data_IF_990352145059
#
_entry.id   IF_990352145059
#
_cell.length_a   1.000
_cell.length_b   1.000
_cell.length_c   1.000
_cell.angle_alpha   90.00
_cell.angle_beta   90.00
_cell.angle_gamma   90.00
#
_symmetry.space_group_name_H-M   'P 1'
#
loop_
_entity.id
_entity.type
_entity.pdbx_description
1 polymer ?
#
# COMPACT_ATOMS: atom_id res chain seq x y z
N UNK A 1 -42.79 3.80 44.14
CA UNK A 1 -43.93 4.66 44.00
C UNK A 1 -43.02 5.92 43.24
N UNK A 2 -42.59 6.29 41.60
CA UNK A 2 -43.64 6.76 40.54
C UNK A 2 -44.08 8.02 40.39
N UNK A 3 -44.36 8.68 39.43
CA UNK A 3 -45.03 9.83 39.16
C UNK A 3 -44.18 11.40 38.97
N UNK A 4 -43.80 11.79 38.56
CA UNK A 4 -43.91 12.71 36.75
C UNK A 4 -44.95 13.57 37.33
N UNK A 5 -44.84 15.01 37.17
CA UNK A 5 -45.40 15.89 35.85
C UNK A 5 -44.97 17.29 36.04
N UNK A 6 -44.72 18.12 35.60
CA UNK A 6 -44.90 18.67 33.96
C UNK A 6 -43.98 20.26 33.83
N UNK A 7 -43.66 20.04 32.22
CA UNK A 7 -43.51 21.31 31.81
C UNK A 7 -44.42 22.05 31.39
N UNK A 8 -44.00 23.77 31.50
CA UNK A 8 -44.92 24.20 30.80
C UNK A 8 -44.06 25.46 29.69
N UNK A 9 -44.21 25.46 28.75
CA UNK A 9 -43.81 26.62 27.23
C UNK A 9 -43.30 27.56 27.57
N UNK A 10 -42.80 28.47 26.69
CA UNK A 10 -42.92 29.36 25.92
C UNK A 10 -42.22 29.48 24.30
N UNK A 11 -42.82 29.84 23.55
CA UNK A 11 -42.49 30.10 21.97
C UNK A 11 -41.86 31.68 21.96
N UNK A 12 -41.21 32.04 21.39
CA UNK A 12 -41.74 33.04 20.11
C UNK A 12 -41.02 32.35 18.36
N UNK A 13 -41.77 32.25 17.69
CA UNK A 13 -42.04 33.08 16.19
C UNK A 13 -41.15 33.58 15.95
N UNK A 14 -40.64 33.26 14.70
CA UNK A 14 -40.10 34.68 13.84
C UNK A 14 -40.67 33.83 12.73
N UNK A 15 -41.31 33.93 11.46
CA UNK A 15 -41.24 33.57 9.92
C UNK A 15 -40.65 34.60 9.37
N UNK A 16 -39.89 34.88 8.85
CA UNK A 16 -39.57 35.29 7.31
C UNK A 16 -38.98 34.58 5.96
N UNK A 17 -39.79 34.95 5.06
CA UNK A 17 -39.49 34.07 3.91
C UNK A 17 -38.10 34.13 2.99
N UNK A 18 -37.46 32.99 2.43
CA UNK A 18 -38.14 33.41 1.05
C UNK A 18 -36.74 33.63 0.16
N UNK A 19 -35.61 33.07 -0.35
CA UNK A 19 -34.82 32.67 -1.37
C UNK A 19 -34.18 31.58 -1.76
N UNK A 20 -35.08 30.46 -1.88
CA UNK A 20 -34.04 29.56 -3.06
C UNK A 20 -34.17 29.50 -4.32
N UNK A 21 -33.41 30.13 -4.68
CA UNK A 21 -32.46 30.11 -6.08
C UNK A 21 -31.74 28.94 -6.28
N UNK A 22 -32.80 27.67 -7.23
CA UNK A 22 -31.87 26.91 -8.49
C UNK A 22 -30.13 27.55 -7.98
N UNK A 23 -28.93 27.12 -8.11
CA UNK A 23 -27.93 26.40 -8.71
C UNK A 23 -27.45 25.12 -9.38
N UNK A 24 -27.51 25.06 -10.79
CA UNK A 24 -27.14 24.10 -11.24
C UNK A 24 -25.45 23.95 -11.52
N UNK A 25 -24.88 22.85 -10.77
CA UNK A 25 -23.99 22.53 -11.01
C UNK A 25 -23.47 22.19 -12.15
N UNK A 26 -22.49 22.60 -12.89
CA UNK A 26 -22.22 22.45 -14.25
C UNK A 26 -20.84 21.51 -14.35
N UNK A 27 -20.73 20.69 -14.53
CA UNK A 27 -19.63 19.29 -14.68
C UNK A 27 -18.70 19.86 -15.88
N UNK A 28 -17.45 20.19 -15.63
CA UNK A 28 -16.48 20.69 -16.69
C UNK A 28 -15.87 19.34 -16.86
N UNK A 29 -16.45 18.48 -17.95
CA UNK A 29 -15.74 17.40 -18.82
C UNK A 29 -14.55 17.55 -19.54
N UNK A 30 -13.37 17.70 -18.93
CA UNK A 30 -12.18 18.21 -19.72
C UNK A 30 -11.54 16.80 -20.36
N UNK A 31 -12.49 16.40 -21.68
CA UNK A 31 -12.04 15.79 -23.00
C UNK A 31 -11.03 15.95 -23.57
N UNK A 32 -9.41 15.16 -23.05
CA UNK A 32 -8.81 15.10 -23.78
C UNK A 32 -8.30 14.74 -25.39
N UNK A 33 -8.81 15.31 -26.06
CA UNK A 33 -9.10 14.92 -28.09
C UNK A 33 -7.56 14.01 -28.19
N UNK A 34 -7.15 13.15 -28.60
CA UNK A 34 -5.90 12.62 -29.31
C UNK A 34 -7.23 12.13 -30.22
N UNK A 35 -6.15 12.56 -31.41
CA UNK A 35 -6.00 12.20 -33.09
C UNK A 35 -5.21 11.27 -33.02
N UNK A 36 -5.43 10.24 -33.68
CA UNK A 36 -4.85 9.34 -34.37
C UNK A 36 -5.15 9.10 -35.68
N UNK A 37 -4.13 8.92 -36.70
CA UNK A 37 -4.64 9.27 -38.10
C UNK A 37 -5.04 7.28 -38.87
N UNK A 38 -6.22 7.98 -39.45
CA UNK A 38 -6.81 6.30 -40.66
C UNK A 38 -5.94 6.62 -41.59
N UNK A 39 -5.35 6.14 -41.98
CA UNK A 39 -4.42 6.30 -43.33
C UNK A 39 -4.86 4.56 -44.16
N UNK A 40 -5.81 4.94 -45.15
CA UNK A 40 -6.49 4.42 -46.13
C UNK A 40 -5.56 4.44 -47.42
N UNK A 41 -5.51 3.15 -47.82
CA UNK A 41 -4.49 3.21 -49.30
C UNK A 41 -5.21 2.09 -50.14
N UNK A 42 -6.18 2.52 -51.18
CA UNK A 42 -5.78 2.38 -52.77
C UNK A 42 -6.38 0.59 -52.94
N UNK A 43 -8.05 0.58 -53.31
CA UNK A 43 -8.08 -0.04 -54.49
C UNK A 43 -7.99 -0.87 -55.10
N UNK A 44 -8.21 -1.88 -56.43
CA UNK A 44 -8.67 -2.18 -57.36
C UNK A 44 -9.65 -3.21 -57.58
N UNK A 45 -10.46 -2.48 -57.95
CA UNK A 45 -11.67 -3.48 -58.45
C UNK A 45 -11.60 -4.50 -59.93
N UNK A 46 -11.50 -5.38 -59.49
CA UNK A 46 -11.66 -6.20 -61.41
C UNK A 46 -13.32 -7.07 -60.79
N UNK A 47 -14.24 -6.14 -61.80
CA UNK A 47 -15.30 -7.24 -61.69
C UNK A 47 -15.93 -8.12 -62.73
N UNK A 48 -15.17 -9.36 -62.88
CA UNK A 48 -15.90 -10.62 -64.88
C UNK A 48 -16.63 -11.66 -63.61
N UNK A 49 -17.90 -10.99 -63.95
CA UNK A 49 -19.55 -12.63 -64.42
C UNK A 49 -18.93 -13.46 -65.14
N UNK A 50 -18.48 -14.54 -64.69
CA UNK A 50 -19.23 -15.84 -65.50
C UNK A 50 -20.20 -16.80 -64.57
N UNK A 51 -21.19 -16.96 -65.16
CA UNK A 51 -21.79 -18.04 -64.60
C UNK A 51 -21.79 -19.50 -64.39
N UNK A 52 -22.08 -20.26 -63.32
CA UNK A 52 -23.19 -21.29 -63.06
C UNK A 52 -21.90 -22.58 -63.56
N UNK A 53 -21.02 -23.52 -62.83
CA UNK A 53 -21.61 -24.82 -62.76
C UNK A 53 -21.74 -25.50 -61.16
N UNK A 54 -22.99 -25.67 -60.38
CA UNK A 54 -22.24 -26.64 -59.33
C UNK A 54 -21.48 -28.13 -59.35
N UNK A 55 -20.33 -27.73 -58.63
CA UNK A 55 -19.48 -28.96 -58.14
C UNK A 55 -19.33 -28.86 -56.92
N UNK A 56 -19.83 -30.04 -56.46
CA UNK A 56 -19.83 -30.59 -55.19
C UNK A 56 -18.92 -30.59 -54.65
N UNK A 57 -18.45 -29.51 -53.35
CA UNK A 57 -16.93 -29.60 -52.55
C UNK A 57 -17.39 -30.31 -51.57
N UNK A 58 -16.33 -31.75 -52.18
CA UNK A 58 -16.41 -32.94 -50.66
C UNK A 58 -16.09 -32.09 -49.20
N UNK A 59 -16.73 -32.50 -48.53
CA UNK A 59 -16.44 -32.01 -46.98
C UNK A 59 -15.70 -33.23 -46.50
N UNK A 60 -14.52 -32.97 -46.59
CA UNK A 60 -13.46 -34.38 -45.69
C UNK A 60 -11.98 -33.77 -46.05
N UNK A 61 -11.90 -32.29 -45.25
CA UNK A 61 -10.78 -31.81 -45.42
C UNK A 61 -10.65 -31.00 -44.08
N UNK A 62 -11.49 -30.98 -43.18
CA UNK A 62 -11.89 -30.03 -41.94
C UNK A 62 -10.12 -30.89 -41.19
N UNK A 63 -9.21 -30.22 -41.40
CA UNK A 63 -8.42 -29.70 -40.30
C UNK A 63 -8.69 -29.87 -38.60
N UNK A 64 -8.07 -31.35 -38.13
CA UNK A 64 -8.69 -31.65 -37.02
C UNK A 64 -9.00 -30.85 -36.16
N UNK A 65 -10.04 -30.06 -35.38
CA UNK A 65 -9.90 -29.40 -34.40
C UNK A 65 -9.35 -29.82 -33.12
N UNK A 66 -8.12 -29.19 -32.82
CA UNK A 66 -7.48 -29.93 -31.62
C UNK A 66 -8.52 -30.12 -30.00
N UNK A 67 -8.99 -31.08 -30.14
CA UNK A 67 -10.03 -31.49 -29.08
C UNK A 67 -9.24 -30.50 -27.94
N UNK A 68 -10.01 -29.50 -27.43
CA UNK A 68 -9.52 -29.11 -26.39
C UNK A 68 -9.88 -29.72 -24.74
N UNK A 69 -8.54 -30.44 -24.15
CA UNK A 69 -8.81 -30.87 -22.99
C UNK A 69 -10.31 -29.94 -22.10
N UNK A 70 -10.62 -30.66 -21.41
CA UNK A 70 -11.67 -30.25 -19.84
C UNK A 70 -11.21 -29.86 -19.39
N UNK A 71 -11.97 -27.95 -18.83
CA UNK A 71 -11.36 -27.45 -17.53
C UNK A 71 -10.52 -28.48 -16.46
N UNK A 72 -9.36 -28.21 -15.94
CA UNK A 72 -8.91 -28.22 -14.77
C UNK A 72 -7.77 -30.03 -15.11
N UNK A 73 -7.55 -30.04 -16.62
CA UNK A 73 -7.07 -30.90 -17.76
C UNK A 73 -6.11 -30.14 -18.67
N UNK A 74 -4.73 -30.74 -19.10
CA UNK A 74 -3.79 -30.23 -20.35
C UNK A 74 -3.94 -31.87 -21.28
N UNK A 75 -3.33 -31.49 -22.48
CA UNK A 75 -3.08 -32.29 -23.11
C UNK A 75 -1.37 -32.44 -23.15
N UNK A 76 -1.50 -33.67 -23.05
CA UNK A 76 0.21 -34.06 -22.29
C UNK A 76 0.76 -33.98 -23.99
N UNK A 77 2.30 -34.49 -24.23
CA UNK A 77 2.98 -34.52 -25.32
C UNK A 77 2.70 -35.87 -25.74
N UNK A 78 2.47 -36.38 -25.25
CA UNK A 78 2.15 -38.07 -26.01
C UNK A 78 0.37 -37.80 -26.24
N UNK A 79 -0.36 -36.74 -26.26
CA UNK A 79 -1.45 -36.12 -26.84
C UNK A 79 -3.19 -36.25 -26.56
N UNK A 80 -2.56 -37.23 -25.02
CA UNK A 80 -3.96 -37.39 -23.90
C UNK A 80 -4.07 -36.42 -23.20
N UNK A 81 -5.48 -36.11 -22.61
CA UNK A 81 -6.24 -35.18 -21.72
C UNK A 81 -5.20 -35.86 -20.31
N UNK A 82 -4.21 -35.03 -19.22
CA UNK A 82 -4.07 -35.42 -18.03
C UNK A 82 -4.52 -34.33 -17.00
N UNK A 83 -5.28 -34.38 -16.00
CA UNK A 83 -5.80 -33.17 -14.60
C UNK A 83 -3.78 -32.28 -14.38
N UNK A 84 -4.70 -31.17 -14.31
CA UNK A 84 -3.87 -30.41 -13.59
C UNK A 84 -3.81 -30.42 -12.36
N UNK A 85 -2.62 -30.66 -11.60
CA UNK A 85 -2.11 -30.94 -10.14
C UNK A 85 -1.57 -29.73 -9.66
N UNK A 86 -2.50 -28.48 -9.33
CA UNK A 86 -1.63 -27.43 -8.75
C UNK A 86 -2.31 -27.15 -7.39
N UNK A 87 -2.16 -28.13 -6.34
CA UNK A 87 -2.64 -28.69 -5.05
C UNK A 87 -4.06 -27.10 -4.86
N UNK A 88 -5.20 -27.39 -5.95
CA UNK A 88 -6.23 -27.03 -5.58
C UNK A 88 -6.08 -25.36 -5.65
N UNK A 89 -4.99 -24.48 -6.06
CA UNK A 89 -4.92 -23.25 -6.09
C UNK A 89 -4.91 -22.79 -7.43
N UNK A 90 -4.81 -23.98 -8.80
CA UNK A 90 -5.21 -23.59 -10.04
C UNK A 90 -5.93 -24.35 -10.88
N UNK A 91 -7.02 -23.82 -11.31
CA UNK A 91 -7.79 -24.41 -12.56
C UNK A 91 -7.04 -24.64 -13.90
N UNK A 92 -5.96 -23.93 -14.39
CA UNK A 92 -5.49 -23.74 -15.75
C UNK A 92 -4.12 -24.61 -15.20
N UNK A 93 -3.56 -25.38 -16.15
CA UNK A 93 -2.21 -25.63 -16.72
C UNK A 93 -1.41 -25.41 -17.89
N UNK A 94 -0.48 -25.43 -18.01
CA UNK A 94 -0.05 -25.11 -19.68
C UNK A 94 -0.16 -26.76 -20.34
N UNK A 95 -0.50 -26.73 -21.63
CA UNK A 95 0.18 -27.63 -22.10
C UNK A 95 1.34 -28.14 -22.48
N UNK A 96 1.63 -29.69 -22.69
CA UNK A 96 2.78 -30.23 -23.06
C UNK A 96 3.17 -30.48 -21.50
N UNK A 97 3.38 -29.45 -20.75
CA UNK A 97 4.06 -29.43 -19.30
C UNK A 97 3.02 -29.53 -18.04
N UNK A 98 2.70 -28.88 -17.90
CA UNK A 98 1.17 -29.44 -16.91
C UNK A 98 1.50 -28.35 -15.51
N UNK A 99 2.51 -27.34 -16.10
CA UNK A 99 2.85 -26.08 -15.46
C UNK A 99 1.70 -25.13 -14.99
N UNK A 100 1.14 -25.01 -13.81
CA UNK A 100 0.17 -24.58 -13.83
C UNK A 100 0.33 -23.19 -13.51
N UNK A 101 -0.82 -21.94 -14.18
CA UNK A 101 -1.27 -21.07 -14.67
C UNK A 101 -2.11 -20.16 -13.93
N UNK A 102 -1.92 -18.84 -13.17
CA UNK A 102 -2.71 -17.87 -12.63
C UNK A 102 -2.73 -18.82 -11.35
N UNK A 103 -1.83 -18.94 -10.40
CA UNK A 103 -2.08 -19.33 -8.93
C UNK A 103 -2.86 -18.71 -8.29
N UNK A 104 -4.12 -19.24 -7.48
CA UNK A 104 -4.85 -18.25 -6.41
C UNK A 104 -4.67 -18.27 -4.94
N UNK A 105 -5.20 -17.58 -4.42
CA UNK A 105 -4.74 -17.64 -2.97
C UNK A 105 -3.10 -17.16 -2.43
N UNK A 106 -2.69 -16.29 -3.27
CA UNK A 106 -1.39 -16.10 -3.60
C UNK A 106 -0.62 -17.23 -2.93
N UNK A 107 -0.56 -18.21 -3.86
CA UNK A 107 0.27 -18.94 -4.26
C UNK A 107 1.30 -18.69 -5.26
N UNK A 108 3.06 -19.37 -5.68
CA UNK A 108 3.25 -19.81 -6.36
C UNK A 108 4.23 -20.96 -6.39
N UNK A 109 5.16 -21.30 -7.43
CA UNK A 109 5.37 -22.57 -7.90
C UNK A 109 5.08 -22.99 -8.98
N UNK A 110 5.13 -23.87 -9.91
CA UNK A 110 5.10 -24.72 -11.24
C UNK A 110 3.73 -25.62 -10.61
N UNK A 111 3.53 -26.07 -9.33
CA UNK A 111 2.28 -26.36 -8.94
C UNK A 111 1.60 -25.23 -8.00
N UNK A 112 1.49 -24.78 -7.96
CA UNK A 112 1.09 -23.36 -6.80
C UNK A 112 1.07 -24.26 -5.34
N UNK A 113 2.12 -24.61 -4.94
CA UNK A 113 2.95 -25.53 -3.96
C UNK A 113 3.01 -24.70 -2.59
N UNK A 114 4.17 -23.57 -2.83
CA UNK A 114 4.86 -22.41 -2.27
C UNK A 114 3.63 -21.15 -1.72
N UNK A 115 4.44 -20.56 -1.12
CA UNK A 115 3.87 -18.82 -0.93
C UNK A 115 4.97 -18.19 -1.55
N UNK A 116 4.45 -16.70 -2.29
CA UNK A 116 5.91 -16.33 -2.48
C UNK A 116 6.11 -15.25 -1.10
N UNK A 117 7.27 -14.85 -2.00
CA UNK A 117 8.24 -13.97 -1.26
C UNK A 117 7.42 -13.04 -0.12
N UNK A 118 7.54 -12.85 0.86
CA UNK A 118 7.08 -11.86 1.85
C UNK A 118 5.79 -12.76 2.24
N UNK A 119 5.60 -13.83 1.89
CA UNK A 119 3.96 -14.73 2.48
C UNK A 119 4.31 -15.98 3.07
N UNK A 120 3.89 -16.53 4.02
CA UNK A 120 3.33 -17.52 4.64
C UNK A 120 2.37 -18.97 5.01
N UNK A 121 2.59 -19.79 4.76
CA UNK A 121 1.31 -20.89 4.69
C UNK A 121 1.90 -22.09 4.13
N UNK A 122 1.05 -23.17 4.49
CA UNK A 122 1.28 -23.91 4.17
C UNK A 122 0.24 -24.81 3.51
N UNK A 123 0.32 -24.30 2.33
CA UNK A 123 -0.77 -24.94 1.07
C UNK A 123 -0.85 -26.04 0.58
N UNK A 124 -0.24 -27.37 0.39
CA UNK A 124 -0.08 -28.66 0.46
C UNK A 124 -1.26 -29.09 1.39
N UNK A 125 -1.19 -28.75 2.92
CA UNK A 125 -1.76 -29.37 3.46
C UNK A 125 -3.22 -28.46 3.98
N UNK A 126 -2.94 -27.40 3.23
CA UNK A 126 -4.55 -25.74 3.54
C UNK A 126 -4.91 -25.79 4.66
N UNK A 127 -3.05 -25.74 5.35
CA UNK A 127 -3.65 -24.53 6.87
C UNK A 127 -2.30 -23.84 6.65
N UNK A 128 -2.55 -22.52 7.08
CA UNK A 128 -3.89 -21.82 6.33
C UNK A 128 -4.05 -22.17 4.91
N UNK A 129 -5.20 -22.60 4.22
CA UNK A 129 -5.71 -22.72 3.30
C UNK A 129 -5.42 -21.26 2.05
N UNK A 130 -4.87 -20.31 2.20
CA UNK A 130 -3.48 -19.77 1.08
C UNK A 130 -2.80 -18.92 2.41
N UNK A 131 -1.94 -18.13 1.36
CA UNK A 131 -0.59 -17.68 2.00
C UNK A 131 -0.62 -16.57 2.56
N UNK A 132 -0.42 -16.17 3.60
CA UNK A 132 -1.00 -14.64 4.82
C UNK A 132 0.75 -13.92 4.65
N UNK A 133 0.50 -12.55 4.12
CA UNK A 133 1.73 -11.70 4.48
C UNK A 133 2.08 -11.94 5.56
N UNK A 134 3.70 -11.66 5.41
CA UNK A 134 4.58 -11.86 6.75
C UNK A 134 3.54 -10.48 7.49
N UNK A 135 4.00 -10.70 8.72
CA UNK A 135 3.92 -9.82 10.24
C UNK A 135 5.15 -8.96 10.30
N UNK A 136 6.13 -8.60 9.05
CA UNK A 136 7.06 -7.60 8.98
C UNK A 136 6.16 -6.20 9.19
N UNK A 137 7.10 -5.14 9.61
CA UNK A 137 6.42 -3.84 9.95
C UNK A 137 6.08 -3.54 8.62
N UNK A 138 4.73 -2.59 8.62
CA UNK A 138 4.17 -1.97 7.49
C UNK A 138 3.98 -3.00 6.11
N UNK A 139 3.28 -4.37 6.41
CA UNK A 139 3.39 -5.57 5.28
C UNK A 139 3.18 -5.22 3.71
N UNK A 140 2.17 -3.84 3.83
CA UNK A 140 1.70 -3.09 2.54
C UNK A 140 2.40 -2.25 1.90
N UNK A 141 3.11 -1.20 2.63
CA UNK A 141 3.85 -0.29 2.06
C UNK A 141 5.04 -0.49 2.38
N UNK A 142 5.74 -0.77 3.43
CA UNK A 142 7.36 -0.74 3.81
C UNK A 142 7.74 -1.73 4.22
N UNK A 143 7.43 -3.38 3.89
CA UNK A 143 7.67 -5.04 3.86
C UNK A 143 9.03 -4.58 4.08
N UNK A 144 10.07 -4.50 5.40
CA UNK A 144 11.85 -4.48 5.40
C UNK A 144 11.62 -6.47 5.46
N UNK A 145 11.01 -7.12 5.35
CA UNK A 145 11.36 -8.61 5.84
C UNK A 145 11.58 -9.24 4.24
N UNK A 146 12.34 -9.96 3.72
CA UNK A 146 12.58 -10.99 2.61
C UNK A 146 11.34 -12.01 2.43
N UNK A 147 11.20 -12.80 3.52
CA UNK A 147 10.72 -13.75 4.08
C UNK A 147 10.56 -14.04 5.48
N UNK A 148 9.08 -14.92 5.98
CA UNK A 148 9.12 -14.68 6.91
C UNK A 148 8.79 -16.23 7.94
N UNK A 149 9.13 -17.09 8.71
CA UNK A 149 9.36 -18.58 9.31
C UNK A 149 8.28 -18.66 10.68
N UNK A 150 7.91 -19.48 10.99
CA UNK A 150 7.43 -19.98 12.36
C UNK A 150 8.66 -20.75 13.28
N UNK A 151 8.84 -20.22 14.15
CA UNK A 151 9.76 -20.67 15.27
C UNK A 151 9.25 -20.96 16.57
N UNK A 152 9.19 -21.58 17.11
CA UNK A 152 8.26 -22.31 18.53
C UNK A 152 7.04 -21.24 18.27
N UNK A 153 6.01 -21.27 17.05
CA UNK A 153 4.66 -20.63 17.31
C UNK A 153 4.93 -19.68 16.88
N UNK A 154 5.93 -18.34 17.16
CA UNK A 154 6.13 -17.24 16.94
C UNK A 154 6.35 -17.30 15.27
N UNK A 155 6.02 -16.43 14.53
CA UNK A 155 6.41 -16.34 13.43
C UNK A 155 7.86 -14.96 13.50
N UNK A 156 8.46 -15.26 12.81
CA UNK A 156 10.11 -14.03 12.81
C UNK A 156 9.82 -14.03 11.02
N UNK A 157 10.27 -12.55 10.96
CA UNK A 157 10.94 -12.20 9.98
C UNK A 157 12.52 -12.61 9.46
N UNK A 158 12.90 -12.42 8.56
CA UNK A 158 14.05 -12.68 7.53
C UNK A 158 14.30 -11.39 7.02
N UNK A 159 14.72 -10.57 8.18
CA UNK A 159 14.83 -8.96 7.24
C UNK A 159 16.10 -9.06 5.82
N UNK A 160 15.40 -7.79 5.32
CA UNK A 160 16.45 -7.34 4.16
C UNK A 160 17.80 -6.33 5.38
N UNK A 161 18.78 -6.32 4.29
CA UNK A 161 19.53 -5.83 4.68
C UNK A 161 19.16 -4.35 5.59
N UNK A 162 20.45 -3.95 6.86
CA UNK A 162 20.12 -2.46 7.38
C UNK A 162 19.37 -2.60 8.38
N UNK A 163 18.34 -3.72 8.40
CA UNK A 163 17.45 -4.05 9.22
C UNK A 163 17.12 -4.87 10.27
N UNK A 164 17.13 -5.26 11.92
CA UNK A 164 16.56 -6.09 12.60
C UNK A 164 15.43 -6.28 13.37
N UNK A 165 15.79 -7.29 14.19
CA UNK A 165 14.62 -7.40 14.95
C UNK A 165 13.94 -8.42 14.88
N UNK A 166 12.38 -9.20 15.61
CA UNK A 166 12.18 -10.29 15.18
C UNK A 166 11.22 -10.03 14.01
N UNK A 167 10.61 -8.80 13.50
CA UNK A 167 9.75 -8.63 12.56
C UNK A 167 10.60 -7.55 11.67
N UNK A 168 11.36 -7.21 11.78
CA UNK A 168 12.33 -6.15 11.11
C UNK A 168 12.05 -4.59 11.37
N UNK A 169 11.49 -4.30 12.49
CA UNK A 169 11.05 -3.18 13.50
C UNK A 169 12.19 -2.21 14.23
N UNK A 170 13.47 -2.57 13.78
CA UNK A 170 14.59 -1.77 14.13
C UNK A 170 15.48 -1.21 12.61
N UNK A 171 16.50 -0.78 12.76
CA UNK A 171 17.26 -1.18 12.53
C UNK A 171 18.71 -1.46 13.13
N UNK A 172 19.49 -2.46 11.74
CA UNK A 172 20.65 -3.26 12.26
C UNK A 172 21.62 -2.32 12.63
N UNK A 173 22.72 -2.96 13.74
CA UNK A 173 23.64 -2.33 14.53
C UNK A 173 24.79 -1.22 13.34
N UNK A 174 24.53 -0.08 13.09
CA UNK A 174 25.17 0.58 12.41
C UNK A 174 24.61 1.51 11.08
N UNK A 175 23.09 1.51 11.72
CA UNK A 175 22.18 1.86 10.91
C UNK A 175 20.74 2.57 11.93
N UNK A 176 20.76 3.94 11.39
CA UNK A 176 19.62 4.49 12.30
C UNK A 176 18.24 4.71 11.63
N UNK A 177 17.20 4.87 12.22
CA UNK A 177 15.89 5.50 11.91
C UNK A 177 14.46 4.64 12.32
N UNK A 178 13.49 5.23 11.69
CA UNK A 178 12.16 4.22 12.41
C UNK A 178 11.66 3.58 11.34
N UNK A 179 11.68 2.10 11.15
CA UNK A 179 10.68 1.20 10.01
C UNK A 179 9.50 1.61 10.21
N UNK A 180 8.74 1.56 11.29
CA UNK A 180 7.91 1.79 12.13
C UNK A 180 6.33 3.32 11.01
N UNK A 181 7.51 3.61 10.58
CA UNK A 181 6.75 5.20 10.26
C UNK A 181 6.84 4.67 9.00
N UNK A 182 5.78 4.91 8.08
CA UNK A 182 6.27 5.20 6.60
C UNK A 182 6.88 6.09 6.33
N UNK A 183 7.48 5.75 4.98
CA UNK A 183 7.86 6.70 3.93
C UNK A 183 9.70 6.67 4.97
N UNK A 184 9.84 5.89 6.30
CA UNK A 184 10.99 6.51 6.86
C UNK A 184 12.38 5.21 6.84
N UNK A 185 13.31 4.98 6.31
CA UNK A 185 14.05 3.78 5.71
C UNK A 185 15.64 4.15 7.05
N UNK A 186 16.22 2.90 6.86
CA UNK A 186 17.59 2.67 7.92
C UNK A 186 18.51 3.28 6.76
N UNK A 187 19.16 3.88 7.67
CA UNK A 187 20.39 4.70 7.00
C UNK A 187 21.63 4.88 7.81
N UNK A 188 22.94 4.49 7.03
CA UNK A 188 23.97 4.11 8.07
C UNK A 188 24.63 5.45 8.69
N UNK A 189 24.75 4.80 9.92
CA UNK A 189 25.71 5.66 10.55
C UNK A 189 26.69 6.12 9.93
N UNK A 190 27.30 7.80 9.75
CA UNK A 190 28.42 8.34 9.92
C UNK A 190 28.81 9.40 10.98
N UNK A 191 29.96 9.22 11.37
CA UNK A 191 30.28 9.43 12.87
C UNK A 191 31.97 9.75 12.30
N UNK A 192 32.05 10.48 11.12
CA UNK A 192 33.50 10.83 10.26
C UNK A 192 34.18 10.20 10.52
N UNK A 193 34.43 8.69 10.89
CA UNK A 193 35.54 8.20 11.27
C UNK A 193 35.84 7.64 13.08
N UNK A 194 35.44 8.73 13.37
CA UNK A 194 35.79 9.34 14.95
C UNK A 194 34.99 8.40 16.03
N UNK A 195 34.52 7.34 15.38
CA UNK A 195 33.73 6.26 16.54
C UNK A 195 34.83 5.64 17.09
N UNK A 196 34.54 4.91 17.90
CA UNK A 196 35.32 3.94 18.86
C UNK A 196 36.44 2.31 17.78
N UNK A 197 37.43 2.82 17.63
CA UNK A 197 38.47 1.98 16.37
C UNK A 197 37.89 0.23 16.92
N UNK A 198 37.25 -0.20 17.98
CA UNK A 198 37.74 -1.68 18.58
C UNK A 198 35.98 -2.00 18.31
N UNK A 199 34.71 -0.75 17.76
CA UNK A 199 33.90 -1.48 17.19
C UNK A 199 34.00 -2.05 15.49
N UNK A 200 33.20 -3.20 15.48
CA UNK A 200 33.40 -3.62 13.45
C UNK A 200 32.19 -2.35 13.02
N UNK A 201 31.15 -1.61 13.50
CA UNK A 201 30.88 -0.62 13.14
C UNK A 201 30.14 0.90 13.90
N UNK A 202 30.46 1.83 12.88
CA UNK A 202 29.77 2.85 14.06
C UNK A 202 29.03 2.69 14.84
N UNK A 203 28.44 3.02 16.29
CA UNK A 203 27.50 3.34 17.52
C UNK A 203 27.47 4.54 17.17
N UNK A 204 25.77 4.74 16.58
CA UNK A 204 25.37 5.81 16.76
C UNK A 204 23.85 5.95 16.99
N UNK A 205 23.42 6.59 17.65
CA UNK A 205 21.49 6.50 18.29
C UNK A 205 20.62 5.56 16.95
N UNK A 206 19.90 4.75 17.53
CA UNK A 206 19.21 3.91 16.87
C UNK A 206 17.97 5.01 15.97
N UNK A 207 17.64 6.19 16.64
CA UNK A 207 16.40 6.73 16.12
C UNK A 207 16.69 8.08 15.40
N UNK A 208 17.86 9.02 16.29
CA UNK A 208 17.90 9.89 15.39
C UNK A 208 19.38 9.81 14.68
N UNK A 209 20.11 8.93 15.20
CA UNK A 209 22.13 8.85 14.05
C UNK A 209 22.43 9.74 14.57
N UNK A 210 22.22 10.26 15.76
CA UNK A 210 23.93 11.06 16.54
C UNK A 210 24.79 10.25 16.77
N UNK A 211 26.06 10.41 16.72
CA UNK A 211 27.03 9.58 17.08
C UNK A 211 27.12 9.47 18.66
N UNK A 212 27.51 8.35 18.94
CA UNK A 212 27.47 8.20 20.23
C UNK A 212 29.27 7.88 20.35
N UNK A 213 29.86 8.09 21.47
CA UNK A 213 31.09 8.64 21.79
C UNK A 213 32.15 9.11 21.22
N UNK A 214 31.70 10.25 20.86
CA UNK A 214 33.35 10.66 19.68
C UNK A 214 34.61 10.55 20.57
N UNK A 215 35.13 9.99 19.64
CA UNK A 215 36.92 9.49 19.98
C UNK A 215 37.92 10.82 19.12
N UNK A 216 38.97 10.63 19.96
CA UNK A 216 40.39 11.51 19.03
C UNK A 216 39.79 13.39 19.05
N UNK A 217 38.89 14.03 20.42
CA UNK A 217 38.80 14.91 20.93
C UNK A 217 37.80 15.58 19.82
N UNK A 218 37.08 14.98 19.66
CA UNK A 218 36.16 15.34 18.75
C UNK A 218 34.54 15.48 19.14
N UNK A 219 33.83 16.16 18.43
CA UNK A 219 32.04 16.54 18.94
C UNK A 219 31.86 16.98 17.88
N UNK A 220 29.84 17.26 17.90
CA UNK A 220 28.97 17.43 16.99
C UNK A 220 28.08 15.94 16.28
N UNK A 221 27.08 16.57 15.69
CA UNK A 221 25.91 14.98 15.51
C UNK A 221 26.72 13.87 14.87
N UNK A 222 27.78 13.84 14.07
CA UNK A 222 28.39 13.40 13.64
C UNK A 222 30.06 13.09 14.01
N UNK A 223 30.00 13.27 15.15
CA UNK A 223 31.23 13.44 15.22
C UNK A 223 32.18 14.15 14.61
N UNK A 224 31.85 15.13 13.61
CA UNK A 224 32.74 16.02 12.85
C UNK A 224 33.39 17.58 13.15
N UNK A 225 33.87 17.74 14.08
CA UNK A 225 34.39 18.80 15.04
C UNK A 225 34.64 18.68 15.90
N UNK A 226 36.19 19.71 16.00
CA UNK A 226 36.99 19.00 17.38
C UNK A 226 36.38 19.60 18.50
N UNK A 227 36.54 18.70 19.63
CA UNK A 227 35.92 19.15 21.07
C UNK A 227 36.24 20.84 21.34
N UNK A 228 35.06 21.57 22.83
CA UNK A 228 36.33 23.03 22.88
C UNK A 228 37.54 22.67 23.33
N UNK A 229 38.26 23.26 23.32
CA UNK A 229 39.61 23.76 23.66
C UNK A 229 40.51 22.75 22.79
N UNK A 230 40.24 22.56 21.57
CA UNK A 230 40.97 21.30 20.15
C UNK A 230 40.45 22.15 19.42
N UNK A 231 41.67 22.29 18.52
CA UNK A 231 41.21 22.71 16.76
C UNK A 231 42.51 21.58 16.17
N UNK A 232 41.66 21.90 14.98
CA UNK A 232 42.42 21.27 13.68
C UNK A 232 41.26 20.77 12.40
N UNK A 233 41.78 19.49 11.70
CA UNK A 233 40.24 19.11 11.20
C UNK A 233 40.05 17.40 11.42
N UNK A 234 38.55 17.24 11.99
CA UNK A 234 37.81 16.25 12.42
C UNK A 234 37.48 15.41 11.59
N UNK A 235 37.29 15.67 10.21
CA UNK A 235 37.06 15.10 9.09
C UNK A 235 38.03 14.59 8.23
N UNK A 236 38.82 14.79 7.90
CA UNK A 236 39.32 14.35 6.52
C UNK A 236 41.19 14.35 7.22
N UNK A 237 41.87 14.74 8.16
CA UNK A 237 42.86 14.37 8.52
C UNK A 237 42.45 13.59 9.77
N UNK A 238 41.32 14.03 10.51
CA UNK A 238 40.81 12.85 12.09
C UNK A 238 41.42 13.34 13.27
N UNK A 239 42.49 14.90 13.38
CA UNK A 239 43.40 15.15 13.90
C UNK A 239 42.94 16.31 14.63
N UNK A 240 42.75 16.42 15.76
CA UNK A 240 42.13 17.47 16.77
C UNK A 240 43.37 17.61 17.63
N UNK A 241 44.14 18.88 17.97
CA UNK A 241 45.28 18.90 18.75
C UNK A 241 44.65 19.73 19.59
N UNK A 242 45.30 19.47 21.18
CA UNK A 242 44.54 20.48 22.51
C UNK A 242 45.62 21.73 22.18
N UNK A 243 44.31 22.96 22.45
CA UNK A 243 45.01 24.61 21.96
C UNK A 243 46.18 24.52 23.10
N UNK A 244 46.43 25.35 22.92
CA UNK A 244 47.84 26.00 23.80
C UNK A 244 47.42 27.42 24.33
N UNK A 245 46.06 27.78 24.81
CA UNK A 245 45.76 29.19 25.74
C UNK A 245 45.85 29.03 27.48
N UNK A 246 46.43 27.92 28.09
CA UNK A 246 46.74 28.39 29.51
C UNK A 246 44.74 28.05 29.95
N UNK A 247 44.08 27.02 29.12
CA UNK A 247 42.60 27.17 29.49
C UNK A 247 41.41 27.55 28.78
N UNK A 248 41.93 28.93 28.44
CA UNK A 248 41.09 29.92 27.36
C UNK A 248 40.81 28.61 25.80
N UNK A 249 38.92 29.06 25.96
CA UNK A 249 38.82 28.53 24.54
C UNK A 249 39.89 29.08 23.15
N UNK A 250 39.73 28.30 22.35
CA UNK A 250 40.35 28.87 21.14
C UNK A 250 39.72 28.54 20.10
N UNK A 251 39.78 29.04 18.65
CA UNK A 251 39.05 28.69 17.49
C UNK A 251 39.50 27.36 16.92
N UNK A 252 38.04 26.63 16.96
CA UNK A 252 37.51 25.05 16.34
C UNK A 252 38.87 24.76 15.19
N UNK A 253 39.22 25.55 14.07
CA UNK A 253 39.91 25.45 12.98
C UNK A 253 41.54 25.72 12.67
N UNK A 254 41.61 26.91 13.29
CA UNK A 254 43.03 28.07 13.41
C UNK A 254 43.58 27.60 14.90
N UNK A 255 43.12 27.02 15.73
CA UNK A 255 44.03 27.14 16.91
C UNK A 255 44.08 28.24 17.57
N UNK A 256 43.61 29.69 16.82
CA UNK A 256 43.82 31.02 17.59
C UNK A 256 42.79 31.14 18.65
N UNK A 257 43.68 31.04 19.87
CA UNK A 257 43.05 31.99 21.44
C UNK A 257 41.71 32.52 21.12
N UNK A 258 40.93 32.72 21.76
CA UNK A 258 39.45 33.58 21.40
C UNK A 258 40.63 34.17 22.64
N UNK A 259 40.80 35.32 22.38
CA UNK A 259 40.14 36.61 23.85
C UNK A 259 39.46 36.17 25.01
N UNK A 260 39.69 36.86 25.92
CA UNK A 260 38.04 36.73 26.52
C UNK A 260 37.14 37.74 25.31
N UNK A 261 36.13 37.49 25.37
CA UNK A 261 34.86 38.40 24.74
C UNK A 261 35.23 39.82 25.22
N UNK A 262 35.53 40.87 24.87
CA UNK A 262 35.80 42.20 25.97
C UNK A 262 34.33 42.06 26.66
N UNK A 263 34.69 42.50 27.68
CA UNK A 263 33.28 42.55 28.69
C UNK A 263 33.09 43.74 28.64
N UNK A 264 31.96 44.09 28.40
CA UNK A 264 31.15 44.97 27.74
C UNK A 264 31.70 45.76 29.27
N UNK A 265 32.25 47.54 28.58
CA UNK A 265 32.59 48.18 29.54
C UNK A 265 31.82 48.02 31.27
N UNK A 266 32.25 47.97 32.04
CA UNK A 266 31.37 48.49 33.28
C UNK A 266 30.56 49.90 33.17
N UNK A 267 29.35 49.56 32.83
CA UNK A 267 28.69 50.79 32.40
C UNK A 267 28.69 51.21 33.95
N UNK A 268 29.75 52.33 34.25
CA UNK A 268 30.15 53.37 35.39
C UNK A 268 29.07 54.46 34.20
N UNK A 269 28.36 54.27 34.58
CA UNK A 269 27.22 55.57 35.04
C UNK A 269 26.11 55.10 35.68
N UNK A 270 26.37 54.31 37.11
CA UNK A 270 25.01 54.16 38.06
C UNK A 270 25.67 55.97 38.96
N UNK A 271 24.63 56.63 38.79
CA UNK A 271 24.85 57.62 39.74
C UNK A 271 23.80 56.88 41.24
N UNK A 272 24.90 57.13 42.32
CA UNK A 272 24.39 57.15 43.39
C UNK A 272 23.37 56.41 43.99
N UNK A 273 23.37 54.64 43.44
CA UNK A 273 21.93 54.02 43.85
C UNK A 273 21.94 53.73 45.40
N UNK A 274 21.31 53.46 46.45
CA UNK A 274 21.09 52.53 47.49
C UNK A 274 21.32 51.57 47.51
N UNK A 275 21.88 51.14 48.16
CA UNK A 275 22.36 49.38 48.18
C UNK A 275 21.28 47.98 47.92
N UNK A 276 19.93 48.84 47.43
CA UNK A 276 18.93 47.78 47.62
C UNK A 276 18.51 47.60 46.10
N UNK A 277 18.90 48.19 45.15
CA UNK A 277 18.48 48.34 43.81
C UNK A 277 19.08 46.94 43.25
N UNK A 278 20.25 47.34 43.22
CA UNK A 278 20.47 45.91 42.38
C UNK A 278 20.29 44.21 42.90
N UNK A 279 19.91 44.09 44.07
CA UNK A 279 18.92 42.90 44.66
C UNK A 279 18.07 42.56 44.21
N UNK A 280 17.26 44.03 43.79
CA UNK A 280 15.89 44.10 42.87
C UNK A 280 15.79 43.96 41.79
N UNK A 281 16.87 44.35 40.92
CA UNK A 281 17.15 44.36 39.74
C UNK A 281 17.61 42.90 39.25
N UNK A 282 18.19 42.23 39.92
CA UNK A 282 18.59 41.01 39.91
C UNK A 282 17.45 39.77 40.04
N UNK A 283 16.62 40.07 41.27
CA UNK A 283 15.55 39.19 41.56
C UNK A 283 14.55 39.76 40.46
N UNK A 284 14.13 40.59 40.03
CA UNK A 284 13.85 40.56 38.48
C UNK A 284 13.94 40.33 37.13
N UNK A 285 15.43 39.99 37.04
CA UNK A 285 16.15 39.22 35.95
C UNK A 285 15.98 37.91 36.15
N UNK A 286 16.29 37.42 37.45
CA UNK A 286 15.68 36.24 38.18
C UNK A 286 13.92 35.25 37.67
N UNK A 287 13.03 36.55 38.09
CA UNK A 287 11.82 36.52 37.98
C UNK A 287 11.77 35.96 36.24
N UNK A 288 12.27 37.08 35.67
CA UNK A 288 11.78 37.03 34.26
C UNK A 288 12.83 36.39 33.33
N UNK A 289 13.51 35.15 33.67
CA UNK A 289 14.20 34.58 33.59
C UNK A 289 13.56 32.97 33.58
N UNK A 290 12.92 32.97 35.31
CA UNK A 290 11.97 32.03 35.12
C UNK A 290 10.62 32.25 34.79
N UNK A 291 10.50 33.08 34.49
CA UNK A 291 8.90 33.85 33.42
C UNK A 291 9.39 32.82 31.80
N UNK A 292 10.58 33.14 31.35
CA UNK A 292 11.19 32.62 29.78
C UNK A 292 11.25 31.14 29.94
N UNK A 293 11.51 30.37 30.95
CA UNK A 293 11.34 28.58 31.60
C UNK A 293 10.30 28.44 31.17
N UNK A 294 9.06 28.61 32.45
CA UNK A 294 7.80 28.52 31.94
C UNK A 294 7.39 28.79 30.82
N UNK A 295 7.18 29.64 30.14
CA UNK A 295 7.14 29.75 28.62
C UNK A 295 7.48 28.87 27.63
N UNK A 296 8.72 28.73 28.10
CA UNK A 296 9.63 27.74 27.11
C UNK A 296 8.88 26.35 27.28
N UNK A 297 8.95 25.41 28.61
CA UNK A 297 7.87 24.77 29.04
C UNK A 297 6.64 24.64 28.33
N UNK A 298 5.57 25.40 28.34
CA UNK A 298 4.65 25.33 28.06
C UNK A 298 5.31 25.26 26.36
N UNK A 299 5.66 25.86 25.74
CA UNK A 299 5.83 25.88 24.57
C UNK A 299 6.65 24.14 24.16
N UNK A 300 7.37 23.97 24.86
CA UNK A 300 7.66 22.19 24.81
C UNK A 300 6.35 21.20 24.93
N UNK A 301 6.06 21.23 25.50
CA UNK A 301 4.48 20.55 25.92
C UNK A 301 4.01 20.81 24.44
N UNK A 302 3.56 21.67 24.21
CA UNK A 302 2.66 22.43 22.93
C UNK A 302 3.34 21.39 22.12
N UNK A 303 4.90 21.67 21.49
CA UNK A 303 5.46 20.66 20.59
C UNK A 303 5.39 19.10 20.87
N UNK A 304 5.50 18.62 22.52
CA UNK A 304 4.93 17.56 22.60
C UNK A 304 3.78 16.95 22.16
N UNK A 305 2.91 17.96 22.44
CA UNK A 305 1.30 17.65 22.24
C UNK A 305 1.24 17.45 20.27
N UNK A 306 2.23 18.63 19.85
CA UNK A 306 1.72 18.83 18.43
C UNK A 306 2.72 17.76 17.62
N UNK A 307 3.85 16.83 18.77
CA UNK A 307 4.28 16.11 18.06
C UNK A 307 3.29 14.23 18.32
N UNK A 308 2.66 14.33 19.15
CA UNK A 308 1.93 13.31 19.41
C UNK A 308 1.08 13.46 18.41
N UNK A 309 0.19 14.73 18.04
CA UNK A 309 -1.12 14.92 17.58
C UNK A 309 -0.46 14.80 15.91
N UNK A 310 0.37 15.04 15.53
CA UNK A 310 0.73 14.77 14.27
C UNK A 310 1.07 13.29 14.25
N UNK A 311 1.79 12.85 14.93
CA UNK A 311 2.08 11.46 15.13
C UNK A 311 0.83 10.56 14.80
N UNK A 312 -0.75 11.37 16.16
CA UNK A 312 -1.76 10.67 15.53
C UNK A 312 -2.26 10.98 14.37
N UNK A 313 -2.31 11.66 13.61
CA UNK A 313 -2.76 12.24 12.10
C UNK A 313 -1.71 11.44 11.38
N UNK A 314 -0.20 11.30 11.37
CA UNK A 314 0.32 10.42 10.43
C UNK A 314 -0.28 8.97 10.77
N UNK A 315 -0.81 8.29 11.45
CA UNK A 315 -1.08 7.28 12.03
C UNK A 315 -2.86 6.74 11.27
N UNK A 316 -3.47 8.23 11.56
CA UNK A 316 -5.03 8.19 10.89
C UNK A 316 -4.72 8.01 9.32
N UNK A 317 -3.95 9.13 8.98
CA UNK A 317 -3.34 9.32 7.26
C UNK A 317 -3.02 7.59 6.96
N UNK A 318 -2.09 6.96 7.10
CA UNK A 318 -1.61 5.50 7.32
C UNK A 318 -3.19 4.87 7.06
N UNK A 319 -4.11 5.13 7.85
CA UNK A 319 -4.91 3.96 8.25
C UNK A 319 -5.93 4.46 7.16
N UNK A 320 -6.21 5.44 6.65
CA UNK A 320 -7.13 6.01 5.84
C UNK A 320 -7.09 5.73 4.18
N UNK A 321 -5.18 5.77 3.91
CA UNK A 321 -4.23 4.75 2.97
C UNK A 321 -4.63 3.26 2.80
N UNK A 322 -4.50 2.90 3.72
CA UNK A 322 -4.72 1.43 3.66
C UNK A 322 -6.16 0.34 3.42
N UNK A 323 -7.65 1.75 4.38
CA UNK A 323 -8.74 1.52 3.75
C UNK A 323 -9.00 1.64 2.37
N UNK A 324 -8.67 3.12 1.92
CA UNK A 324 -8.91 3.26 0.54
C UNK A 324 -8.23 2.08 -0.29
N UNK A 325 -7.15 1.48 0.03
CA UNK A 325 -6.79 0.61 -0.95
C UNK A 325 -7.89 -0.73 -1.06
N UNK A 326 -8.07 -1.33 0.25
CA UNK A 326 -9.15 -1.87 0.27
C UNK A 326 -10.52 -2.01 0.13
N UNK A 327 -11.02 -0.31 0.05
CA UNK A 327 -11.91 -0.48 -0.71
C UNK A 327 -11.92 -0.50 -2.19
N UNK A 328 -11.00 -0.19 -2.91
CA UNK A 328 -10.98 -0.06 -4.48
C UNK A 328 -10.82 -1.65 -4.60
N UNK A 329 -9.90 -2.51 -3.59
CA UNK A 329 -9.89 -3.78 -3.89
C UNK A 329 -11.31 -4.48 -3.77
N UNK A 330 -12.41 -4.16 -3.07
CA UNK A 330 -13.81 -4.55 -2.77
C UNK A 330 -14.50 -3.89 -3.44
N UNK A 331 -13.96 -2.77 -4.16
CA UNK A 331 -14.69 -2.31 -5.35
C UNK A 331 -14.92 -2.86 -6.64
N UNK A 332 -13.64 -3.50 -6.92
CA UNK A 332 -13.14 -4.27 -8.22
C UNK A 332 -14.02 -5.50 -7.91
N UNK A 333 -13.76 -6.41 -6.88
CA UNK A 333 -14.25 -7.43 -6.69
C UNK A 333 -15.89 -7.26 -6.60
N UNK A 334 -16.80 -6.06 -6.58
CA UNK A 334 -17.78 -5.67 -6.88
C UNK A 334 -18.41 -6.15 -8.11
N UNK A 335 -17.12 -5.09 -9.03
CA UNK A 335 -17.57 -5.08 -10.41
C UNK A 335 -17.17 -6.35 -10.89
N UNK A 336 -16.49 -7.42 -10.51
CA UNK A 336 -16.37 -8.55 -11.51
C UNK A 336 -17.66 -9.60 -10.74
N UNK A 337 -18.46 -9.16 -9.62
CA UNK A 337 -19.61 -9.97 -9.05
C UNK A 337 -20.26 -9.62 -9.91
N UNK A 338 -20.78 -8.47 -10.11
CA UNK A 338 -21.63 -7.67 -11.17
C UNK A 338 -22.26 -8.72 -12.68
N UNK A 339 -20.72 -7.96 -13.46
CA UNK A 339 -20.16 -8.43 -14.34
C UNK A 339 -21.12 -10.67 -14.37
N UNK A 340 -20.69 -11.25 -13.58
CA UNK A 340 -21.08 -12.33 -13.53
C UNK A 340 -22.12 -12.93 -13.44
N UNK A 341 -22.67 -11.89 -12.74
CA UNK A 341 -24.28 -11.75 -12.36
C UNK A 341 -24.82 -12.00 -13.99
N UNK A 342 -24.59 -10.63 -14.36
CA UNK A 342 -25.20 -10.18 -15.60
C UNK A 342 -25.37 -10.99 -16.80
N UNK A 343 -23.93 -12.27 -16.62
CA UNK A 343 -23.80 -13.09 -17.62
C UNK A 343 -24.72 -14.18 -17.42
N UNK A 344 -24.59 -14.44 -16.48
CA UNK A 344 -25.73 -15.41 -15.52
C UNK A 344 -27.26 -15.13 -16.07
N UNK A 345 -27.67 -14.14 -15.66
CA UNK A 345 -28.86 -13.88 -16.09
C UNK A 345 -29.35 -13.84 -17.35
N UNK A 346 -28.28 -13.29 -18.46
CA UNK A 346 -28.83 -13.55 -19.60
C UNK A 346 -28.57 -14.82 -20.27
N UNK A 347 -28.20 -15.98 -19.82
CA UNK A 347 -28.17 -17.11 -19.72
C UNK A 347 -29.24 -17.68 -19.31
N UNK A 348 -29.88 -17.32 -18.37
CA UNK A 348 -30.95 -17.02 -17.73
C UNK A 348 -31.88 -17.02 -18.84
N UNK A 349 -32.31 -15.68 -19.27
CA UNK A 349 -32.95 -15.44 -20.38
C UNK A 349 -33.04 -15.86 -21.95
N UNK A 350 -31.80 -16.63 -22.22
CA UNK A 350 -31.51 -16.99 -23.38
C UNK A 350 -32.64 -18.89 -23.23
N UNK A 351 -32.38 -19.30 -22.03
CA UNK A 351 -33.23 -20.39 -21.29
C UNK A 351 -34.30 -20.29 -21.43
N UNK A 352 -34.81 -19.56 -21.30
CA UNK A 352 -36.41 -19.35 -21.54
C UNK A 352 -37.01 -19.04 -22.55
N UNK A 353 -36.57 -18.49 -23.48
CA UNK A 353 -36.53 -18.23 -25.07
C UNK A 353 -36.61 -19.63 -24.97
N UNK A 354 -35.73 -21.02 -25.28
CA UNK A 354 -35.71 -22.47 -25.83
C UNK A 354 -37.06 -22.89 -24.93
N UNK A 355 -37.21 -22.78 -23.63
CA UNK A 355 -38.56 -23.61 -23.40
C UNK A 355 -39.84 -22.82 -23.78
N UNK A 356 -40.03 -21.61 -24.03
CA UNK A 356 -41.03 -20.80 -24.71
C UNK A 356 -41.18 -21.55 -26.13
N UNK A 357 -40.23 -21.89 -27.17
CA UNK A 357 -40.21 -22.11 -28.85
C UNK A 357 -40.41 -23.99 -28.19
N UNK A 358 -39.95 -24.34 -26.98
CA UNK A 358 -40.12 -25.71 -26.77
C UNK A 358 -42.02 -26.02 -26.99
N UNK A 359 -42.65 -25.26 -25.64
CA UNK A 359 -43.85 -25.24 -25.36
C UNK A 359 -44.47 -24.81 -27.13
N UNK A 360 -44.44 -23.54 -28.08
CA UNK A 360 -45.27 -23.78 -29.00
C UNK A 360 -44.48 -25.16 -29.94
N UNK A 361 -43.80 -25.65 -30.30
CA UNK A 361 -43.86 -26.83 -30.64
C UNK A 361 -44.53 -28.21 -29.93
N UNK A 362 -44.68 -27.91 -28.67
CA UNK A 362 -45.38 -29.14 -27.98
C UNK A 362 -46.61 -28.71 -28.49
N UNK A 363 -47.33 -27.39 -28.59
CA UNK A 363 -48.96 -27.27 -29.08
C UNK A 363 -48.87 -27.37 -30.43
N UNK A 364 -48.24 -27.05 -31.47
CA UNK A 364 -48.20 -27.68 -32.76
C UNK A 364 -48.53 -29.30 -32.81
N UNK A 365 -47.23 -29.75 -31.95
CA UNK A 365 -47.07 -31.73 -32.05
C UNK A 365 -48.62 -32.21 -31.65
N UNK A 366 -49.40 -31.64 -30.73
CA UNK A 366 -50.69 -31.95 -29.59
C UNK A 366 -51.83 -32.11 -30.63
N UNK A 367 -51.85 -30.56 -31.68
CA UNK A 367 -53.15 -30.38 -32.57
C UNK A 367 -52.56 -31.32 -33.96
N UNK A 368 -51.41 -31.54 -34.39
CA UNK A 368 -51.59 -32.60 -35.58
C UNK A 368 -51.58 -34.14 -34.93
N UNK A 369 -51.16 -34.37 -33.68
CA UNK A 369 -51.89 -35.68 -33.30
C UNK A 369 -53.88 -35.18 -33.17
N UNK A 370 -54.32 -34.63 -32.62
CA UNK A 370 -55.75 -34.23 -32.55
C UNK A 370 -56.48 -34.41 -34.14
N UNK A 371 -55.57 -33.93 -34.95
CA UNK A 371 -55.69 -33.86 -36.24
C UNK A 371 -55.89 -35.49 -37.22
N UNK A 372 -54.52 -36.23 -36.40
CA UNK A 372 -54.46 -37.57 -37.11
C UNK A 372 -55.67 -38.50 -36.93
N UNK A 373 -56.08 -38.29 -35.04
CA UNK A 373 -57.19 -39.06 -34.08
C UNK A 373 -58.48 -38.67 -35.01
N UNK A 374 -58.61 -37.51 -35.33
CA UNK A 374 -59.93 -37.09 -36.34
C UNK A 374 -60.18 -38.03 -37.61
N UNK A 375 -58.60 -37.86 -38.35
CA UNK A 375 -58.61 -38.73 -39.68
C UNK A 375 -58.80 -40.12 -39.60
N UNK A 376 -58.13 -40.43 -38.69
CA UNK A 376 -58.26 -41.87 -37.93
C UNK A 376 -59.10 -42.43 -38.10
N UNK A 377 -60.02 -42.18 -37.08
CA UNK A 377 -61.66 -42.45 -36.58
C UNK A 377 -62.98 -42.01 -37.80
N UNK A 378 -62.51 -41.44 -38.88
CA UNK A 378 -63.49 -40.91 -40.22
C UNK A 378 -63.24 -42.39 -40.79
N UNK A 379 -61.38 -42.36 -40.84
CA UNK A 379 -61.22 -44.02 -41.92
C UNK A 379 -61.36 -45.10 -41.24
N UNK A 380 -61.61 -45.26 -40.02
CA UNK A 380 -62.27 -46.46 -39.45
C UNK A 380 -63.97 -46.72 -39.72
N UNK A 381 -64.49 -45.18 -39.77
CA UNK A 381 -65.88 -45.23 -39.36
C UNK A 381 -66.09 -45.62 -41.47
N UNK A 382 -65.31 -45.60 -42.08
CA UNK A 382 -65.44 -45.50 -43.78
C UNK A 382 -65.29 -47.24 -43.89
N UNK A 383 -64.22 -47.87 -43.07
CA UNK A 383 -64.27 -49.24 -43.07
C UNK A 383 -65.39 -50.37 -42.15
N UNK A 384 -66.38 -49.64 -41.53
CA UNK A 384 -67.54 -50.53 -40.95
C UNK A 384 -68.69 -50.40 -41.57
N UNK A 385 -68.92 -49.80 -42.91
CA UNK A 385 -70.29 -50.34 -43.91
C UNK A 385 -69.23 -51.14 -44.97
#
# INVERSE_FOLDING_TARGET
MALILAWTLLFPIFSFLGCFSLCSASAEDNAFHFDTEESSAHGSQDNSLLRGQQQAVDFASWSHFAEKCQEGFYRTISGNCSPCHCNNNAYKCLDGSGICVDCQRNTTGDYCERCPEGYLGDVTRGAPSFCQPCPCPLPLVANFGVSCYRKNGVVRCKCKEHYAGSNCERCAPGYYGNPLVIGSTCKKCDCSGNSDPNLIVEDCDEVTGQCRNCMRSTTGFNCELCAPGYYGDARIARKCTACNCGGAPCDRQTGQCLGEPPMPAPVTDCPDISCDKCIWDLTDDISLAIQSIEESKEILLSISTGVAAHKDLHDLNATTFILKAKFSEKDNQSALQTTQVDDSANEMTKLLRKIDALDEKKNQGSSKGQQLQKETRETIKRATI
#
